data_IF_927034467963
#
_entry.id   IF_927034467963
#
_cell.length_a   1.000
_cell.length_b   1.000
_cell.length_c   1.000
_cell.angle_alpha   90.00
_cell.angle_beta   90.00
_cell.angle_gamma   90.00
#
_symmetry.space_group_name_H-M   'P 1'
#
loop_
_entity.id
_entity.type
_entity.pdbx_description
1 polymer ?
#
# COMPACT_ATOMS: atom_id res chain seq x y z
N UNK A 1 2.19 4.77 8.45
CA UNK A 1 2.12 4.97 6.67
C UNK A 1 1.47 6.40 6.34
N UNK A 2 2.33 7.55 6.04
CA UNK A 2 1.45 8.97 5.54
C UNK A 2 0.22 8.71 4.52
N UNK A 3 -0.52 9.38 4.68
CA UNK A 3 -2.01 9.61 4.53
C UNK A 3 -2.32 9.40 2.89
N UNK A 4 -1.95 8.01 2.38
CA UNK A 4 -1.86 7.74 0.93
C UNK A 4 -3.04 7.29 0.44
N UNK A 5 -3.34 7.58 -1.22
CA UNK A 5 -4.82 7.44 -1.82
C UNK A 5 -5.37 6.21 -1.56
N UNK A 6 -4.25 5.12 -1.60
CA UNK A 6 -5.15 3.75 -0.79
C UNK A 6 -5.55 3.70 0.53
N UNK A 7 -5.04 4.61 1.62
CA UNK A 7 -5.93 4.65 2.88
C UNK A 7 -6.93 5.39 2.73
N UNK A 8 -6.88 6.48 1.93
CA UNK A 8 -7.93 7.22 1.87
C UNK A 8 -8.90 6.75 1.25
N UNK A 9 -8.93 5.82 0.09
CA UNK A 9 -10.28 4.88 -0.79
C UNK A 9 -10.72 4.14 0.64
N UNK A 10 -9.65 3.33 0.84
CA UNK A 10 -10.12 1.91 2.14
C UNK A 10 -10.79 3.02 3.58
N UNK A 11 -10.55 3.88 3.82
CA UNK A 11 -11.87 5.06 4.83
C UNK A 11 -12.77 5.45 4.10
N UNK A 12 -13.02 5.78 2.86
CA UNK A 12 -14.26 6.16 2.12
C UNK A 12 -15.26 4.72 2.02
N UNK A 13 -14.58 3.58 2.27
CA UNK A 13 -15.35 2.25 1.72
C UNK A 13 -15.41 1.88 3.01
N UNK A 14 -15.08 1.55 4.12
CA UNK A 14 -15.38 1.61 5.63
C UNK A 14 -16.41 2.47 5.98
N UNK A 15 -16.23 3.58 5.91
CA UNK A 15 -17.28 4.62 6.03
C UNK A 15 -18.66 5.02 5.51
N UNK A 16 -18.52 4.10 4.40
CA UNK A 16 -20.13 3.78 3.37
C UNK A 16 -20.84 2.41 3.90
N UNK A 17 -19.97 2.06 3.74
CA UNK A 17 -20.27 0.35 4.39
C UNK A 17 -20.85 0.41 5.50
N UNK A 18 -20.02 1.01 6.51
CA UNK A 18 -20.80 1.32 8.00
C UNK A 18 -22.00 2.11 8.24
N UNK A 19 -22.19 2.99 7.20
CA UNK A 19 -23.13 3.65 7.26
C UNK A 19 -24.53 2.55 6.82
N UNK A 20 -24.22 1.71 5.80
CA UNK A 20 -25.40 0.81 5.06
C UNK A 20 -25.50 -0.14 6.57
N UNK A 21 -24.73 -0.92 7.50
CA UNK A 21 -24.87 -1.65 8.34
C UNK A 21 -23.95 -1.97 9.45
N UNK A 22 -23.47 -1.33 10.02
CA UNK A 22 -22.67 -1.58 11.47
C UNK A 22 -22.09 -2.80 11.36
N UNK A 23 -22.50 -3.98 11.12
CA UNK A 23 -22.05 -4.95 10.95
C UNK A 23 -20.68 -5.02 10.32
N UNK A 24 -20.67 -4.91 9.16
CA UNK A 24 -19.37 -4.26 7.76
C UNK A 24 -18.29 -4.13 8.66
N UNK A 25 -18.36 -2.93 9.66
CA UNK A 25 -16.96 -2.71 10.29
C UNK A 25 -16.08 -4.22 10.61
N UNK A 26 -16.67 -5.04 11.23
CA UNK A 26 -15.50 -6.24 11.98
C UNK A 26 -15.27 -6.62 10.60
N UNK A 27 -16.18 -6.95 9.41
CA UNK A 27 -15.17 -7.64 8.33
C UNK A 27 -14.45 -7.07 7.75
N UNK A 28 -14.79 -5.79 7.70
CA UNK A 28 -13.81 -4.21 6.58
C UNK A 28 -12.37 -4.15 7.83
N UNK A 29 -12.66 -4.21 9.21
CA UNK A 29 -11.48 -4.23 10.03
C UNK A 29 -10.62 -5.20 10.36
N UNK A 30 -10.83 -6.35 9.61
CA UNK A 30 -10.56 -8.16 9.78
C UNK A 30 -9.57 -7.57 8.40
N UNK A 31 -10.33 -7.24 7.60
CA UNK A 31 -9.31 -6.98 5.86
C UNK A 31 -8.61 -6.36 5.97
N UNK A 32 -8.66 -5.30 6.90
CA UNK A 32 -7.82 -4.20 6.93
C UNK A 32 -6.33 -4.74 7.44
N UNK A 33 -6.78 -5.44 8.53
CA UNK A 33 -5.80 -6.48 9.80
C UNK A 33 -4.78 -7.63 8.85
N UNK A 34 -5.46 -7.82 8.43
CA UNK A 34 -5.21 -8.81 7.36
C UNK A 34 -4.02 -8.44 6.17
N UNK A 35 -4.71 -7.29 5.45
CA UNK A 35 -3.80 -6.63 4.70
C UNK A 35 -2.06 -5.97 5.05
N UNK A 36 -2.62 -5.34 6.26
CA UNK A 36 -1.46 -5.26 6.97
C UNK A 36 -0.32 -6.30 7.32
N UNK A 37 -0.70 -6.99 8.11
CA UNK A 37 -0.14 -8.10 8.62
C UNK A 37 0.60 -8.80 7.27
N UNK A 38 -0.05 -9.35 6.21
CA UNK A 38 0.06 -9.53 4.88
C UNK A 38 2.09 -9.06 4.21
N UNK A 39 1.76 -7.67 4.26
CA UNK A 39 2.17 -6.43 3.86
C UNK A 39 3.83 -6.64 4.51
N UNK A 40 3.37 -6.36 6.04
CA UNK A 40 4.82 -6.50 6.93
C UNK A 40 5.23 -7.58 6.68
N UNK A 41 4.36 -8.75 6.24
CA UNK A 41 5.30 -10.16 6.71
C UNK A 41 6.53 -10.33 5.28
N UNK A 42 5.21 -9.72 4.14
CA UNK A 42 6.54 -9.62 2.84
C UNK A 42 7.72 -8.77 2.87
N UNK A 43 7.23 -7.66 3.38
CA UNK A 43 8.52 -6.39 3.61
C UNK A 43 9.28 -7.44 4.64
N UNK A 44 9.27 -7.98 5.52
CA UNK A 44 10.15 -8.20 6.84
C UNK A 44 11.06 -9.92 6.05
N UNK A 45 9.87 -10.54 5.41
CA UNK A 45 10.62 -11.90 4.88
C UNK A 45 11.58 -11.49 3.50
N UNK A 46 11.61 -10.63 2.70
CA UNK A 46 12.20 -10.37 1.58
C UNK A 46 13.34 -9.20 2.23
N UNK A 47 13.28 -8.57 2.93
CA UNK A 47 13.93 -7.34 2.92
C UNK A 47 14.87 -7.18 4.48
N UNK A 48 14.04 -8.02 5.54
CA UNK A 48 15.10 -8.18 6.32
C UNK A 48 14.96 -9.54 7.17
N UNK A 49 16.37 -10.20 6.79
CA UNK A 49 16.71 -11.74 7.42
C UNK A 49 18.21 -11.72 6.71
N UNK A 50 18.64 -12.69 7.21
CA UNK A 50 19.92 -12.86 6.76
C UNK A 50 19.71 -13.48 5.21
N UNK A 51 20.01 -13.09 4.27
CA UNK A 51 19.89 -13.33 2.66
C UNK A 51 20.69 -15.23 3.03
N UNK A 52 20.13 -15.78 2.31
CA UNK A 52 20.04 -17.06 2.90
C UNK A 52 21.87 -17.83 1.78
N UNK A 53 22.63 -18.51 2.42
CA UNK A 53 23.96 -18.85 2.06
C UNK A 53 23.79 -19.01 0.78
N UNK A 54 22.92 -19.49 -0.45
CA UNK A 54 23.13 -20.01 -1.57
C UNK A 54 23.03 -18.76 -2.40
N UNK A 55 22.95 -17.63 -2.06
CA UNK A 55 22.22 -16.42 -3.14
C UNK A 55 23.43 -16.17 -3.06
N UNK A 56 24.29 -16.76 -3.92
CA UNK A 56 25.45 -16.18 -4.42
C UNK A 56 25.70 -15.01 -5.89
N UNK A 57 24.60 -14.84 -6.25
CA UNK A 57 24.65 -13.88 -7.13
C UNK A 57 23.42 -13.30 -7.15
N UNK A 58 23.80 -12.23 -5.92
CA UNK A 58 23.11 -11.09 -5.82
C UNK A 58 23.76 -9.67 -6.75
N UNK A 59 23.22 -9.01 -7.98
CA UNK A 59 24.01 -8.15 -8.43
C UNK A 59 23.26 -6.73 -8.21
N UNK A 60 24.02 -6.35 -7.89
CA UNK A 60 23.73 -4.45 -7.46
C UNK A 60 22.78 -4.10 -8.70
N UNK A 61 21.89 -3.08 -7.90
CA UNK A 61 20.64 -2.53 -8.15
C UNK A 61 20.84 -1.86 -9.77
N UNK A 62 20.66 -1.66 -10.83
CA UNK A 62 20.57 -0.97 -11.65
C UNK A 62 20.00 0.36 -11.79
N UNK A 63 20.53 1.22 -13.10
CA UNK A 63 20.01 2.49 -12.87
C UNK A 63 18.66 2.42 -13.69
N UNK A 64 18.28 1.41 -14.53
CA UNK A 64 16.68 0.94 -14.94
C UNK A 64 15.93 0.99 -13.86
N UNK A 65 16.10 0.20 -12.68
CA UNK A 65 15.58 -0.81 -11.53
C UNK A 65 15.10 0.71 -10.56
N UNK A 66 16.10 1.36 -10.27
CA UNK A 66 15.69 2.76 -9.77
C UNK A 66 14.73 4.02 -10.38
N UNK A 67 14.91 4.07 -11.47
CA UNK A 67 14.02 5.24 -12.49
C UNK A 67 12.81 4.41 -12.45
N UNK A 68 12.35 2.87 -12.80
CA UNK A 68 11.42 2.43 -12.71
C UNK A 68 10.63 2.32 -11.51
N UNK A 69 11.61 2.20 -10.20
CA UNK A 69 10.45 2.48 -8.88
C UNK A 69 10.25 4.07 -8.67
N UNK A 70 11.20 4.65 -9.48
CA UNK A 70 10.97 6.21 -9.32
C UNK A 70 9.57 6.31 -9.58
N UNK A 71 9.64 6.21 -11.30
CA UNK A 71 8.38 6.16 -11.77
C UNK A 71 7.40 5.65 -11.62
N UNK A 72 7.36 5.04 -10.70
CA UNK A 72 5.68 4.20 -10.28
C UNK A 72 5.31 4.90 -8.78
N UNK A 73 6.19 5.39 -7.76
CA UNK A 73 6.51 5.75 -6.24
C UNK A 73 6.30 7.25 -6.43
N UNK A 74 6.78 8.20 -7.36
CA UNK A 74 6.53 9.53 -7.07
C UNK A 74 5.27 10.06 -8.35
N UNK A 75 4.47 9.62 -8.57
CA UNK A 75 2.98 9.61 -9.37
C UNK A 75 2.45 10.08 -7.87
N UNK A 76 2.44 8.26 -7.30
CA UNK A 76 1.40 8.20 -5.92
C UNK A 76 2.04 9.25 -4.97
N UNK A 77 2.95 9.39 -4.72
CA UNK A 77 3.07 10.38 -3.57
C UNK A 77 3.02 11.95 -4.19
N UNK A 78 3.10 12.38 -5.58
CA UNK A 78 2.49 13.59 -5.80
C UNK A 78 1.10 13.35 -5.92
N UNK A 79 0.01 12.70 -6.04
CA UNK A 79 -1.41 12.03 -5.71
C UNK A 79 -1.94 12.48 -4.29
N UNK A 80 -0.75 12.24 -3.58
CA UNK A 80 -0.86 12.39 -1.98
C UNK A 80 -1.24 13.70 -1.43
N UNK A 81 -0.39 14.96 -2.72
CA UNK A 81 -0.85 16.20 -2.29
C UNK A 81 -1.62 16.67 -2.77
N UNK A 82 -2.56 16.24 -3.74
CA UNK A 82 -3.98 16.37 -4.29
C UNK A 82 -4.32 14.98 -4.58
N UNK A 83 -5.34 14.75 -3.42
CA UNK A 83 -5.95 13.89 -3.69
C UNK A 83 -7.68 13.76 -4.78
N UNK A 84 -7.89 14.81 -4.38
CA UNK A 84 -9.14 15.53 -5.23
C UNK A 84 -9.15 14.82 -6.75
N UNK A 85 -7.72 15.06 -7.30
CA UNK A 85 -7.87 14.28 -8.77
C UNK A 85 -8.11 13.30 -8.98
N UNK A 86 -8.31 11.98 -8.32
CA UNK A 86 -8.67 11.23 -8.25
C UNK A 86 -10.00 10.65 -7.43
N UNK A 87 -10.33 11.54 -6.90
CA UNK A 87 -11.70 11.80 -6.12
C UNK A 87 -12.84 11.74 -7.65
N UNK A 88 -13.78 10.37 -7.87
CA UNK A 88 -14.97 10.79 -8.92
C UNK A 88 -15.54 12.21 -9.13
N UNK A 89 -16.32 12.23 -9.80
CA UNK A 89 -17.54 13.49 -10.10
C UNK A 89 -18.21 13.43 -8.76
N UNK A 90 -18.12 12.92 -8.09
CA UNK A 90 -19.63 12.74 -6.94
C UNK A 90 -18.73 13.07 -5.55
N UNK A 91 -17.92 13.24 -5.27
CA UNK A 91 -17.12 13.49 -4.31
C UNK A 91 -16.91 14.78 -3.74
#
# INVERSE_FOLDING_TARGET
LPPTTNLMGEMLIIASLFNWSNITIIMTGAGTIITATYSLYMFLTTQRGKPSMNTINIYPTQTREHLLMALHTLPMLLLLMKPELVMGPFT
#
